data_IF_781619474402
#
_entry.id   IF_781619474402
#
_cell.length_a   1.000
_cell.length_b   1.000
_cell.length_c   1.000
_cell.angle_alpha   90.00
_cell.angle_beta   90.00
_cell.angle_gamma   90.00
#
_symmetry.space_group_name_H-M   'P 1'
#
loop_
_entity.id
_entity.type
_entity.pdbx_description
1 polymer ?
#
# COMPACT_ATOMS: atom_id res chain seq x y z
N UNK A 1 -14.88 -27.74 -5.35
CA UNK A 1 -16.12 -26.93 -5.87
C UNK A 1 -15.56 -26.13 -6.90
N UNK A 2 -15.48 -25.78 -7.80
CA UNK A 2 -15.49 -24.29 -8.99
C UNK A 2 -16.67 -23.63 -8.59
N UNK A 3 -16.35 -22.70 -7.72
CA UNK A 3 -17.49 -21.21 -8.19
C UNK A 3 -17.46 -20.82 -9.24
N UNK A 4 -17.94 -20.91 -9.42
CA UNK A 4 -18.68 -20.12 -11.10
C UNK A 4 -18.43 -18.38 -10.97
N UNK A 5 -17.46 -18.49 -11.50
CA UNK A 5 -17.49 -16.84 -11.89
C UNK A 5 -17.30 -16.45 -12.70
N UNK A 6 -18.46 -16.72 -13.72
CA UNK A 6 -18.08 -15.69 -15.22
C UNK A 6 -20.02 -15.55 -15.10
N UNK A 7 -20.35 -13.71 -14.85
CA UNK A 7 -20.99 -13.07 -15.05
C UNK A 7 -21.42 -13.26 -16.58
N UNK A 8 -22.29 -13.32 -17.15
CA UNK A 8 -23.24 -13.53 -18.71
C UNK A 8 -22.98 -12.53 -18.98
N UNK A 9 -22.30 -10.90 -19.19
CA UNK A 9 -22.14 -10.02 -19.52
C UNK A 9 -20.81 -9.87 -20.95
N UNK A 10 -20.09 -10.26 -20.86
CA UNK A 10 -18.89 -10.80 -21.89
C UNK A 10 -18.95 -11.49 -22.83
N UNK A 11 -20.26 -12.27 -23.02
CA UNK A 11 -20.29 -13.23 -23.86
C UNK A 11 -19.58 -14.23 -24.23
N UNK A 12 -18.84 -14.76 -23.27
CA UNK A 12 -18.05 -15.82 -23.49
C UNK A 12 -18.46 -17.22 -22.63
N UNK A 13 -19.10 -17.78 -24.01
CA UNK A 13 -19.39 -19.34 -23.32
C UNK A 13 -18.02 -20.30 -23.40
N UNK A 14 -17.88 -20.71 -22.18
CA UNK A 14 -16.62 -21.42 -22.12
C UNK A 14 -16.08 -22.06 -20.54
N UNK A 15 -16.16 -23.18 -20.09
CA UNK A 15 -15.82 -23.47 -19.00
C UNK A 15 -14.24 -23.22 -19.34
N UNK A 16 -13.82 -22.26 -17.53
CA UNK A 16 -12.44 -22.00 -17.01
C UNK A 16 -11.45 -22.95 -16.96
N UNK A 17 -10.81 -22.98 -18.06
CA UNK A 17 -10.13 -24.40 -18.13
C UNK A 17 -8.53 -24.62 -17.14
N UNK A 18 -8.77 -23.12 -16.26
CA UNK A 18 -7.52 -23.14 -15.19
C UNK A 18 -8.62 -23.44 -14.12
N UNK A 19 -7.83 -24.64 -12.98
CA UNK A 19 -8.15 -25.25 -12.04
C UNK A 19 -8.15 -23.67 -11.29
N UNK A 20 -9.10 -23.46 -10.15
CA UNK A 20 -9.21 -22.38 -8.94
C UNK A 20 -7.54 -23.02 -8.19
N UNK A 21 -6.86 -22.10 -7.95
CA UNK A 21 -5.29 -21.83 -6.77
C UNK A 21 -6.03 -22.73 -5.84
N UNK A 22 -5.52 -23.83 -4.81
CA UNK A 22 -5.62 -24.41 -3.88
C UNK A 22 -5.71 -23.69 -2.96
N UNK A 23 -6.52 -23.36 -1.77
CA UNK A 23 -5.85 -22.88 -0.63
C UNK A 23 -4.63 -22.76 -0.18
N UNK A 24 -4.27 -23.83 0.39
CA UNK A 24 -2.31 -23.74 0.22
C UNK A 24 -1.55 -23.10 -0.83
N UNK A 25 -1.96 -23.49 -2.15
CA UNK A 25 -1.07 -22.60 -3.34
C UNK A 25 -1.43 -20.73 -3.21
N UNK A 26 -2.75 -20.81 -2.71
CA UNK A 26 -2.53 -18.89 -2.80
C UNK A 26 -2.30 -18.72 -1.30
N UNK A 27 -2.14 -19.41 -0.56
CA UNK A 27 -1.52 -18.77 1.16
C UNK A 27 -0.29 -17.38 1.00
N UNK A 28 0.89 -18.17 0.14
CA UNK A 28 2.13 -17.62 -0.12
C UNK A 28 1.43 -16.32 -0.49
N UNK A 29 0.50 -16.12 -1.88
CA UNK A 29 0.60 -14.72 -2.91
C UNK A 29 -0.14 -13.80 -1.94
N UNK A 30 -2.02 -14.47 -0.97
CA UNK A 30 -2.21 -13.65 -0.29
C UNK A 30 -1.61 -12.94 0.84
N UNK A 31 -0.39 -13.38 1.26
CA UNK A 31 0.50 -12.86 2.33
C UNK A 31 1.25 -11.35 1.75
N UNK A 32 1.82 -12.20 0.32
CA UNK A 32 2.76 -11.41 -0.54
C UNK A 32 1.95 -9.58 -0.67
N UNK A 33 0.61 -10.21 -1.17
CA UNK A 33 -0.26 -9.30 -1.78
C UNK A 33 -0.92 -8.26 -0.71
N UNK A 34 -1.23 -8.91 1.28
CA UNK A 34 -1.24 -8.06 1.90
C UNK A 34 0.19 -6.82 2.41
N UNK A 35 0.76 -7.73 1.88
CA UNK A 35 2.51 -6.86 2.27
C UNK A 35 3.14 -5.75 1.15
N UNK A 36 2.40 -6.15 -0.31
CA UNK A 36 2.09 -5.28 -1.00
C UNK A 36 1.20 -4.25 -0.84
N UNK A 37 0.28 -4.12 -0.16
CA UNK A 37 -0.93 -3.64 -0.16
C UNK A 37 -0.48 -2.63 1.07
N UNK A 38 0.04 -3.29 2.66
CA UNK A 38 0.40 -1.67 3.23
C UNK A 38 1.16 -1.56 3.08
N UNK A 39 2.14 -2.01 2.14
CA UNK A 39 3.42 -1.38 1.52
C UNK A 39 3.08 0.46 0.52
N UNK A 40 2.09 -0.02 -0.89
CA UNK A 40 1.46 0.98 -1.46
C UNK A 40 0.55 1.87 -0.56
N UNK A 41 -0.13 1.73 0.83
CA UNK A 41 -1.10 2.64 1.59
C UNK A 41 -0.19 3.35 2.54
N UNK A 42 0.97 2.85 2.55
CA UNK A 42 2.19 3.60 3.29
C UNK A 42 2.79 4.72 2.47
N UNK A 43 3.00 3.97 1.40
CA UNK A 43 3.93 5.32 0.25
C UNK A 43 2.72 6.25 0.07
N UNK A 44 1.56 5.93 0.09
CA UNK A 44 0.41 7.02 -0.12
C UNK A 44 0.22 7.88 0.82
N UNK A 45 -0.04 7.55 1.59
CA UNK A 45 -0.25 7.57 3.14
C UNK A 45 1.11 9.34 3.22
N UNK A 46 2.32 8.64 3.04
CA UNK A 46 3.53 9.51 3.68
C UNK A 46 3.21 10.33 2.36
N UNK A 47 3.08 9.98 0.97
CA UNK A 47 3.01 11.25 0.08
C UNK A 47 2.11 12.01 0.60
N UNK A 48 0.87 12.05 0.95
CA UNK A 48 -0.06 13.05 1.23
C UNK A 48 0.48 13.78 2.42
N UNK A 49 1.01 13.21 3.36
CA UNK A 49 2.11 14.05 4.40
C UNK A 49 3.04 14.91 4.15
N UNK A 50 3.96 14.36 3.17
CA UNK A 50 5.22 15.27 2.71
C UNK A 50 5.09 16.07 1.94
N UNK A 51 3.60 16.28 1.68
CA UNK A 51 3.28 17.54 0.16
C UNK A 51 3.87 17.22 -0.96
N UNK A 52 4.91 16.04 -1.23
CA UNK A 52 5.28 15.85 -2.14
C UNK A 52 4.39 14.89 -3.63
N UNK A 53 4.99 15.21 -4.65
CA UNK A 53 4.65 14.32 -5.25
C UNK A 53 5.20 13.02 -5.58
N UNK A 54 3.99 11.90 -6.16
CA UNK A 54 4.09 10.44 -5.93
C UNK A 54 5.15 9.91 -6.25
N UNK A 55 6.01 10.43 -7.06
CA UNK A 55 7.51 9.95 -7.57
C UNK A 55 8.71 10.81 -6.41
N UNK A 56 8.26 11.56 -5.76
CA UNK A 56 9.02 11.90 -4.73
C UNK A 56 10.00 12.94 -5.10
N UNK A 57 10.04 13.43 -6.15
CA UNK A 57 11.23 14.33 -6.69
C UNK A 57 10.20 15.91 -6.21
N UNK A 58 11.75 16.61 -5.65
CA UNK A 58 11.53 17.65 -5.27
C UNK A 58 12.75 18.87 -6.30
N UNK A 59 12.65 19.60 -6.14
CA UNK A 59 13.02 20.53 -7.02
C UNK A 59 14.45 20.74 -6.54
N UNK A 60 15.31 21.30 -7.05
CA UNK A 60 17.05 21.54 -6.78
C UNK A 60 16.18 22.92 -5.23
N UNK A 61 15.95 23.80 -6.06
CA UNK A 61 15.72 24.95 -5.26
C UNK A 61 14.91 25.20 -4.26
N UNK A 62 13.95 24.00 -3.95
CA UNK A 62 13.07 23.71 -2.65
C UNK A 62 13.81 22.90 -1.93
N UNK A 63 15.25 21.99 -2.17
CA UNK A 63 15.10 20.49 -1.12
C UNK A 63 15.75 21.28 -0.07
N UNK A 64 16.13 22.10 0.59
CA UNK A 64 16.44 22.39 1.87
C UNK A 64 14.86 22.88 2.83
N UNK A 65 14.34 23.32 2.03
CA UNK A 65 13.19 23.78 3.07
C UNK A 65 11.96 22.46 3.43
N UNK A 66 12.31 21.41 1.77
CA UNK A 66 11.44 19.83 2.15
C UNK A 66 11.92 19.58 2.91
N UNK A 67 13.60 19.45 3.61
CA UNK A 67 14.23 18.33 4.22
C UNK A 67 14.30 18.87 5.22
N UNK A 68 14.07 20.55 5.99
CA UNK A 68 13.51 21.09 7.11
C UNK A 68 12.13 20.15 7.90
N UNK A 69 11.14 20.62 6.64
CA UNK A 69 9.61 20.31 6.90
C UNK A 69 9.53 18.60 7.43
N UNK A 70 10.37 17.35 6.44
CA UNK A 70 10.19 16.55 6.54
C UNK A 70 10.64 16.01 7.60
N UNK A 71 11.82 16.51 7.94
CA UNK A 71 12.67 16.45 9.47
C UNK A 71 11.70 17.13 10.80
N UNK A 72 11.48 18.10 10.58
CA UNK A 72 10.10 18.63 11.76
C UNK A 72 9.17 17.37 11.91
N UNK A 73 8.17 16.90 10.83
CA UNK A 73 7.47 16.26 10.77
C UNK A 73 7.59 14.78 11.26
N UNK A 74 8.84 13.83 10.99
CA UNK A 74 9.12 13.05 11.47
C UNK A 74 9.46 13.33 12.85
N UNK A 75 10.01 13.93 13.28
CA UNK A 75 10.21 14.47 14.87
C UNK A 75 9.13 14.23 15.42
N UNK A 76 8.20 15.21 14.29
CA UNK A 76 6.12 15.21 15.46
C UNK A 76 5.68 14.11 15.76
N UNK A 77 5.70 13.06 14.20
CA UNK A 77 5.35 11.71 14.53
C UNK A 77 6.18 10.84 15.04
N UNK A 78 7.27 10.82 15.39
CA UNK A 78 8.13 10.22 16.38
C UNK A 78 7.53 10.49 17.94
N UNK A 79 7.71 11.65 18.28
CA UNK A 79 7.64 11.91 19.46
C UNK A 79 6.06 11.13 19.96
N UNK A 80 4.97 11.80 19.27
CA UNK A 80 3.43 11.23 19.34
C UNK A 80 3.49 9.65 19.41
N UNK A 81 4.06 8.63 18.38
CA UNK A 81 4.21 7.34 18.99
C UNK A 81 4.79 7.16 20.23
N UNK A 82 6.51 7.34 20.99
CA UNK A 82 7.02 7.35 21.85
C UNK A 82 5.98 7.79 23.39
N UNK A 83 5.07 9.05 23.36
CA UNK A 83 4.30 9.15 24.19
C UNK A 83 3.06 8.11 24.57
N UNK A 84 2.42 7.57 23.05
CA UNK A 84 1.39 7.16 22.93
C UNK A 84 1.84 5.67 23.87
N UNK A 85 2.97 4.93 23.42
CA UNK A 85 3.56 4.07 24.04
C UNK A 85 3.87 4.09 25.83
N UNK A 86 3.93 5.15 26.30
CA UNK A 86 4.06 5.66 28.10
C UNK A 86 2.51 5.63 28.01
N UNK A 87 1.68 5.61 27.79
CA UNK A 87 -0.11 6.24 27.81
C UNK A 87 -0.34 4.61 28.08
N UNK A 88 0.24 3.48 27.68
CA UNK A 88 -0.55 2.01 27.82
C UNK A 88 0.09 1.24 29.11
#
# INVERSE_FOLDING_TARGET
MALLLFDGALGFVGLCLFVLPTLEEMALPRKEYRCFEATQNLKRDLSSFLDSASDRWVPPENWEVAKTENEAMFKGMLQAVLTNKHSR
#
